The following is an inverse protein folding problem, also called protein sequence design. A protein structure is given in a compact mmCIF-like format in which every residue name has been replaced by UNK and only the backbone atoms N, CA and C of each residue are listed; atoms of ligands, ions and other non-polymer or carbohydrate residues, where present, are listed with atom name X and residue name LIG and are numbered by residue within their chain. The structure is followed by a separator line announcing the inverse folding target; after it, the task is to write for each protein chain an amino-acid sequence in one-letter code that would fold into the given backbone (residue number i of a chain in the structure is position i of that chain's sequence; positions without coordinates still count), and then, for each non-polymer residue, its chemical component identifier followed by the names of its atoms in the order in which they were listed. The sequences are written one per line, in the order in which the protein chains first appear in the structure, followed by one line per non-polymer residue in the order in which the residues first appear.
data_IF_023878633469
#
_entry.id   IF_023878633469
#
_cell.length_a   1.000
_cell.length_b   1.000
_cell.length_c   1.000
_cell.angle_alpha   90.00
_cell.angle_beta   90.00
_cell.angle_gamma   90.00
#
_symmetry.space_group_name_H-M   'P 1'
#
loop_
_entity.id
_entity.type
_entity.pdbx_description
1 polymer ?
#
# COMPACT_ATOMS: atom_id res chain seq x y z
N UNK A 1 5.76 -17.44 22.65
CA UNK A 1 6.60 -16.68 21.93
C UNK A 1 7.26 -18.00 20.60
N UNK A 2 7.17 -18.83 20.26
CA UNK A 2 7.96 -19.59 19.12
C UNK A 2 6.49 -19.40 18.17
N UNK A 3 5.26 -19.68 18.59
CA UNK A 3 4.41 -19.88 17.63
C UNK A 3 4.25 -18.42 16.93
N UNK A 4 4.48 -17.31 17.56
CA UNK A 4 4.55 -15.75 17.26
C UNK A 4 5.68 -15.59 15.51
N UNK A 5 6.70 -16.33 16.48
CA UNK A 5 8.13 -16.33 15.37
C UNK A 5 7.66 -17.07 14.35
N UNK A 6 6.97 -18.26 14.08
CA UNK A 6 6.44 -19.50 13.73
C UNK A 6 5.63 -18.81 12.44
N UNK A 7 4.42 -18.15 13.04
CA UNK A 7 3.51 -17.73 12.17
C UNK A 7 4.35 -15.96 11.19
N UNK A 8 4.91 -15.47 11.92
CA UNK A 8 5.72 -14.66 11.17
C UNK A 8 6.88 -15.15 9.94
N UNK A 9 7.03 -16.29 10.24
CA UNK A 9 8.19 -17.11 9.10
C UNK A 9 7.57 -17.49 7.99
N UNK A 10 6.18 -18.07 8.89
CA UNK A 10 5.20 -18.51 7.43
C UNK A 10 4.90 -17.17 6.64
N UNK A 11 4.22 -16.14 7.11
CA UNK A 11 3.95 -15.26 6.38
C UNK A 11 4.85 -14.60 5.33
N UNK A 12 6.19 -14.08 5.65
CA UNK A 12 7.52 -14.27 4.72
C UNK A 12 7.28 -14.92 4.03
N UNK A 13 6.92 -16.23 3.87
CA UNK A 13 7.72 -17.55 3.03
C UNK A 13 6.21 -17.30 2.13
N UNK A 14 5.10 -16.89 2.72
CA UNK A 14 4.15 -16.50 1.69
C UNK A 14 4.48 -15.73 1.01
N UNK A 15 4.71 -14.45 1.54
CA UNK A 15 4.83 -13.57 0.75
C UNK A 15 5.67 -13.80 -0.30
N UNK A 16 6.81 -14.23 -0.24
CA UNK A 16 8.01 -14.65 -1.08
C UNK A 16 7.64 -15.23 -2.18
N UNK A 17 6.91 -16.41 -2.04
CA UNK A 17 6.25 -17.11 -3.16
C UNK A 17 5.85 -16.46 -3.96
N UNK A 18 4.49 -15.62 -3.42
CA UNK A 18 3.82 -14.40 -4.16
C UNK A 18 4.27 -13.68 -4.70
N UNK A 19 5.30 -13.03 -4.13
CA UNK A 19 6.45 -11.87 -5.53
C UNK A 19 7.21 -12.85 -6.54
N UNK A 20 7.68 -13.69 -5.95
CA UNK A 20 7.77 -14.66 -7.07
C UNK A 20 6.86 -14.66 -8.17
N UNK A 21 6.12 -15.30 -7.90
CA UNK A 21 4.64 -15.68 -8.60
C UNK A 21 4.25 -14.47 -9.86
N UNK A 22 4.25 -13.11 -8.71
CA UNK A 22 3.94 -11.44 -9.22
C UNK A 22 5.20 -11.25 -10.48
N UNK A 23 5.98 -11.71 -10.28
CA UNK A 23 7.34 -11.20 -10.95
C UNK A 23 7.51 -12.12 -12.36
N UNK A 24 7.31 -13.16 -12.31
CA UNK A 24 6.72 -14.45 -13.42
C UNK A 24 5.93 -13.75 -14.35
N UNK A 25 4.99 -13.35 -13.57
CA UNK A 25 4.10 -12.78 -14.63
C UNK A 25 4.15 -11.73 -15.41
N UNK A 26 5.21 -10.92 -14.59
CA UNK A 26 5.39 -9.34 -15.19
C UNK A 26 6.71 -9.64 -16.11
N UNK A 27 7.38 -10.47 -16.17
CA UNK A 27 8.51 -10.85 -17.16
C UNK A 27 7.77 -11.40 -17.87
N UNK A 28 7.14 -12.14 -18.16
CA UNK A 28 6.69 -13.05 -19.14
C UNK A 28 5.12 -12.49 -19.67
N UNK A 29 4.94 -11.58 -19.32
CA UNK A 29 3.61 -10.60 -19.62
C UNK A 29 2.58 -11.18 -19.99
N UNK A 30 2.00 -12.16 -19.14
CA UNK A 30 1.08 -12.40 -19.01
C UNK A 30 -0.09 -12.40 -18.84
N UNK A 31 -0.02 -11.25 -18.01
CA UNK A 31 -1.82 -10.61 -18.00
C UNK A 31 -1.47 -8.88 -17.47
N UNK A 32 -2.98 -8.11 -17.56
CA UNK A 32 -2.15 -7.21 -17.10
C UNK A 32 -2.25 -6.52 -15.39
N UNK A 33 -2.62 -7.71 -14.82
CA UNK A 33 -2.55 -7.21 -13.30
C UNK A 33 -1.51 -7.48 -12.34
N UNK A 34 -0.35 -8.34 -13.37
CA UNK A 34 1.03 -8.69 -12.40
C UNK A 34 2.14 -7.96 -11.64
N UNK A 35 1.85 -6.52 -12.59
CA UNK A 35 2.01 -5.49 -11.70
C UNK A 35 1.45 -4.89 -10.66
N UNK A 36 0.21 -4.94 -10.47
CA UNK A 36 -0.82 -4.34 -9.39
C UNK A 36 -0.92 -5.74 -8.39
N UNK A 37 -0.62 -6.74 -8.26
CA UNK A 37 -0.20 -7.71 -7.57
C UNK A 37 1.21 -7.92 -6.95
N UNK A 38 2.20 -7.55 -7.49
CA UNK A 38 3.31 -7.35 -7.20
C UNK A 38 3.37 -6.05 -6.24
N UNK A 39 2.69 -5.00 -6.37
CA UNK A 39 2.62 -3.99 -5.67
C UNK A 39 2.29 -4.14 -4.08
N UNK A 40 1.07 -4.72 -4.48
CA UNK A 40 -0.04 -5.00 -3.44
C UNK A 40 0.69 -6.24 -2.91
N UNK A 41 1.31 -6.75 -2.95
CA UNK A 41 2.26 -7.88 -2.22
C UNK A 41 3.38 -7.09 -1.45
N UNK A 42 4.19 -6.26 -2.41
CA UNK A 42 5.32 -5.83 -1.83
C UNK A 42 4.78 -4.36 -0.25
N UNK A 43 3.29 -4.14 -0.42
CA UNK A 43 2.61 -3.30 0.73
C UNK A 43 2.12 -3.90 1.34
N UNK A 44 2.44 -5.54 1.64
CA UNK A 44 1.71 -6.18 2.52
C UNK A 44 2.90 -6.91 3.43
N UNK A 45 4.28 -6.77 2.23
CA UNK A 45 5.47 -6.88 3.70
C UNK A 45 5.61 -5.86 4.16
N UNK A 46 6.29 -4.45 3.28
CA UNK A 46 5.81 -3.35 4.13
C UNK A 46 5.69 -3.25 5.32
N UNK A 47 3.67 -3.60 5.54
CA UNK A 47 2.73 -3.44 7.01
C UNK A 47 3.09 -4.75 7.83
N UNK A 48 3.43 -5.76 7.47
CA UNK A 48 4.20 -6.74 8.22
C UNK A 48 5.67 -6.41 8.84
N UNK A 49 6.22 -5.72 7.89
CA UNK A 49 7.91 -5.26 8.57
C UNK A 49 7.59 -4.52 9.54
N UNK A 50 6.85 -3.57 9.07
CA UNK A 50 6.49 -2.52 10.13
C UNK A 50 6.57 -2.20 11.57
N UNK A 51 5.78 -3.37 12.12
CA UNK A 51 5.95 -3.29 12.98
C UNK A 51 6.94 -3.83 14.16
N UNK A 52 8.09 -4.66 13.23
CA UNK A 52 9.14 -5.33 13.65
C UNK A 52 10.47 -4.55 13.74
N UNK A 53 10.48 -2.96 12.94
CA UNK A 53 11.32 -2.08 12.76
C UNK A 53 12.52 -2.31 14.47
N UNK A 54 13.63 -2.16 13.79
CA UNK A 54 14.68 -2.22 14.98
C UNK A 54 14.92 -3.81 15.66
N UNK A 55 14.21 -4.54 14.63
CA UNK A 55 15.03 -5.91 15.00
C UNK A 55 16.10 -6.20 13.78
N UNK A 56 17.05 -7.01 13.91
CA UNK A 56 18.34 -7.19 13.09
C UNK A 56 17.76 -7.96 11.66
N UNK A 57 17.99 -7.40 10.06
CA UNK A 57 18.00 -7.57 9.20
C UNK A 57 16.19 -7.12 8.80
N UNK A 58 15.99 -6.36 9.71
CA UNK A 58 14.33 -5.94 9.25
C UNK A 58 13.93 -4.51 8.16
N UNK A 59 15.20 -3.83 8.79
CA UNK A 59 15.38 -2.06 7.86
C UNK A 59 15.56 -2.44 6.27
N UNK A 60 16.51 -3.76 6.58
CA UNK A 60 17.47 -3.98 5.23
C UNK A 60 15.85 -4.29 3.57
N UNK A 61 15.05 -5.53 4.59
CA UNK A 61 13.63 -5.87 4.02
C UNK A 61 13.16 -4.35 3.56
N UNK A 62 12.66 -3.58 4.42
CA UNK A 62 12.02 -2.86 4.41
C UNK A 62 12.28 -1.62 3.07
N UNK A 63 13.44 -1.46 3.38
CA UNK A 63 14.12 -0.33 2.09
C UNK A 63 14.00 -0.90 1.12
N UNK A 64 14.27 -1.84 0.88
CA UNK A 64 14.26 -3.11 -0.41
C UNK A 64 13.13 -2.88 -1.14
N UNK A 65 12.96 -3.27 -0.36
CA UNK A 65 10.42 -3.37 -0.36
C UNK A 65 9.93 -1.94 -0.81
N UNK A 66 10.70 -0.72 -0.16
CA UNK A 66 10.12 0.67 -0.65
C UNK A 66 11.12 1.39 -1.32
N UNK A 67 12.23 0.90 -2.35
CA UNK A 67 12.70 0.85 -3.29
C UNK A 67 11.78 0.65 -4.25
N UNK A 68 11.36 -0.81 -4.66
CA UNK A 68 10.57 -1.64 -5.43
C UNK A 68 9.23 -1.22 -5.42
N UNK A 69 8.81 -0.42 -4.11
CA UNK A 69 7.66 0.66 -4.18
C UNK A 69 7.68 2.04 -4.77
N UNK A 70 9.00 2.28 -5.14
CA UNK A 70 9.40 3.66 -5.51
C UNK A 70 9.60 3.38 -6.88
N UNK A 71 10.11 2.22 -7.63
CA UNK A 71 10.38 2.44 -9.01
C UNK A 71 8.94 2.02 -9.28
N UNK A 72 7.85 1.35 -8.93
CA UNK A 72 6.97 0.60 -9.62
C UNK A 72 5.49 1.81 -9.54
N UNK A 73 6.08 2.87 -8.90
CA UNK A 73 4.20 3.76 -8.41
C UNK A 73 4.00 4.75 -9.76
N UNK A 74 5.32 5.58 -10.66
CA UNK A 74 4.91 5.76 -11.94
C UNK A 74 4.10 5.43 -12.74
N UNK A 75 4.74 3.77 -12.67
CA UNK A 75 3.82 2.63 -13.85
C UNK A 75 2.33 2.73 -13.06
N UNK A 76 2.41 2.46 -11.97
CA UNK A 76 0.85 1.84 -11.68
C UNK A 76 -0.05 3.30 -11.99
N UNK A 77 0.20 4.53 -11.53
CA UNK A 77 -0.85 6.07 -11.34
C UNK A 77 -0.66 5.88 -13.11
N UNK A 78 0.07 5.83 -13.82
CA UNK A 78 -0.30 5.71 -15.60
C UNK A 78 -0.98 4.61 -16.33
N UNK A 79 -1.29 3.03 -15.29
CA UNK A 79 -2.46 2.29 -15.50
C UNK A 79 -3.65 3.19 -15.75
N UNK A 80 -3.19 3.35 -13.90
CA UNK A 80 -4.87 4.18 -13.28
C UNK A 80 -5.29 4.65 -14.11
N UNK A 81 -4.66 5.54 -14.65
CA UNK A 81 -5.24 6.39 -15.39
C UNK A 81 -5.75 6.69 -16.53
N UNK A 82 -4.81 5.55 -17.57
CA UNK A 82 -5.14 4.59 -18.66
C UNK A 82 -6.70 4.13 -18.74
N UNK A 83 -6.54 3.59 -17.81
CA UNK A 83 -7.64 2.53 -17.32
C UNK A 83 -9.20 3.02 -17.09
N UNK A 84 -9.12 4.76 -16.48
CA UNK A 84 -10.19 6.00 -16.39
C UNK A 84 -10.33 6.54 -17.28
N UNK A 85 -9.47 6.97 -18.25
CA UNK A 85 -9.55 7.61 -19.46
C UNK A 85 -10.48 6.57 -20.50
N UNK A 86 -9.72 5.37 -20.75
CA UNK A 86 -10.35 4.56 -21.50
C UNK A 86 -12.10 4.20 -21.27
N UNK A 87 -12.26 4.14 -20.22
CA UNK A 87 -13.71 3.99 -19.53
C UNK A 87 -14.74 5.52 -20.05
N UNK A 88 -14.05 6.58 -19.83
CA UNK A 88 -14.70 7.93 -20.50
C UNK A 88 -14.66 7.66 -22.23
N UNK A 89 -14.27 7.18 -22.87
CA UNK A 89 -13.79 6.85 -24.23
C UNK A 89 -12.81 8.03 -24.58
N UNK A 90 -12.30 8.03 -23.76
CA UNK A 90 -11.15 8.58 -24.03
C UNK A 90 -9.48 7.91 -24.64
N UNK A 91 -10.38 6.93 -25.59
CA UNK A 91 -9.37 6.10 -26.11
C UNK A 91 -7.76 6.06 -26.49
N UNK A 92 -7.78 7.54 -27.05
CA UNK A 92 -6.36 8.26 -27.61
C UNK A 92 -5.57 8.35 -26.58
N UNK A 93 -5.98 9.10 -25.58
CA UNK A 93 -4.99 9.20 -24.47
C UNK A 93 -4.79 8.33 -23.62
N UNK A 94 -5.65 7.34 -23.57
CA UNK A 94 -5.59 5.71 -22.79
C UNK A 94 -4.73 5.19 -23.19
N UNK A 95 -4.47 4.97 -24.61
CA UNK A 95 -3.25 4.49 -25.50
C UNK A 95 -2.60 4.48 -25.41
N UNK A 96 -1.77 6.02 -25.30
CA UNK A 96 -0.60 6.94 -25.25
C UNK A 96 -0.17 6.25 -24.07
N UNK A 97 -0.79 5.81 -22.94
CA UNK A 97 -0.21 5.75 -21.50
C UNK A 97 0.08 4.47 -21.30
N UNK A 98 -0.64 3.48 -22.34
CA UNK A 98 -0.36 1.94 -22.20
C UNK A 98 1.15 1.66 -23.29
N UNK A 99 1.82 2.74 -23.92
CA UNK A 99 2.29 2.30 -25.45
C UNK A 99 3.82 1.85 -24.80
N UNK A 100 3.99 2.43 -23.76
CA UNK A 100 5.53 1.45 -22.99
C UNK A 100 5.27 0.71 -22.00
N UNK A 101 3.93 0.33 -21.84
CA UNK A 101 3.86 -0.85 -20.57
C UNK A 101 5.00 -2.40 -20.65
N UNK A 102 5.13 -2.46 -22.06
CA UNK A 102 5.80 -4.02 -21.50
C UNK A 102 6.68 -3.39 -21.47
N UNK A 103 7.63 -2.54 -21.33
CA UNK A 103 9.08 -2.42 -21.21
C UNK A 103 9.31 -1.77 -20.31
N UNK A 104 8.42 -1.01 -19.47
CA UNK A 104 8.25 -0.14 -17.85
C UNK A 104 8.28 -1.82 -17.46
N UNK A 105 7.13 -2.94 -17.59
CA UNK A 105 7.33 -4.17 -17.05
C UNK A 105 8.75 -4.98 -16.87
N UNK A 106 9.19 -5.53 -18.18
CA UNK A 106 10.45 -6.03 -18.38
C UNK A 106 11.77 -4.60 -17.24
N UNK A 107 11.22 -3.51 -17.27
CA UNK A 107 12.22 -2.64 -16.58
C UNK A 107 12.45 -3.09 -14.94
N UNK A 108 11.08 -3.26 -14.32
CA UNK A 108 10.88 -3.49 -13.38
C UNK A 108 11.53 -5.02 -12.86
N UNK A 109 10.70 -6.16 -13.83
CA UNK A 109 10.85 -7.73 -13.81
C UNK A 109 12.68 -8.07 -13.63
N UNK A 110 13.98 -6.51 -14.36
CA UNK A 110 15.13 -7.01 -14.55
C UNK A 110 15.83 -5.92 -13.15
N UNK A 111 15.14 -5.27 -13.05
CA UNK A 111 15.89 -4.50 -11.94
C UNK A 111 16.55 -4.57 -10.89
N UNK A 112 17.47 -3.98 -10.31
CA UNK A 112 18.47 -4.34 -9.29
C UNK A 112 17.09 -3.99 -8.15
N UNK A 113 16.75 -3.24 -7.60
CA UNK A 113 15.54 -3.62 -6.57
C UNK A 113 14.78 -4.05 -6.52
N UNK A 114 14.84 -4.82 -7.60
CA UNK A 114 13.60 -5.76 -7.41
C UNK A 114 14.79 -7.01 -6.85
N UNK A 115 15.63 -7.59 -7.40
CA UNK A 115 16.62 -8.76 -7.18
C UNK A 115 17.08 -8.76 -5.75
N UNK A 116 17.21 -7.55 -5.56
CA UNK A 116 17.74 -6.84 -4.10
C UNK A 116 16.64 -7.40 -2.78
N UNK A 117 15.53 -6.96 -3.23
CA UNK A 117 14.32 -7.16 -2.67
C UNK A 117 14.25 -8.66 -2.61
N UNK A 118 14.37 -9.58 -3.22
CA UNK A 118 14.23 -11.18 -3.61
C UNK A 118 15.48 -11.53 -2.31
N UNK A 119 16.57 -11.46 -2.73
CA UNK A 119 17.98 -11.23 -2.10
C UNK A 119 18.00 -11.37 -0.46
N UNK A 120 17.13 -10.49 0.08
CA UNK A 120 16.94 -10.07 1.44
C UNK A 120 15.87 -11.01 2.18
N UNK A 121 15.15 -10.86 1.12
CA UNK A 121 14.00 -11.51 1.56
C UNK A 121 13.84 -13.18 1.76
N UNK A 122 15.43 -13.72 1.07
CA UNK A 122 15.22 -15.12 0.91
C UNK A 122 16.48 -15.56 2.28
N UNK A 123 17.09 -14.54 2.69
CA UNK A 123 18.13 -14.74 4.23
C UNK A 123 16.63 -14.23 5.18
N UNK A 124 16.07 -13.40 5.13
CA UNK A 124 15.43 -12.70 6.34
C UNK A 124 14.60 -13.77 7.48
N UNK A 125 13.81 -15.31 6.66
CA UNK A 125 13.57 -16.28 7.76
C UNK A 125 14.04 -16.38 8.46
N UNK A 126 15.47 -17.00 8.18
CA UNK A 126 16.86 -17.51 8.90
C UNK A 126 17.45 -16.81 9.78
N UNK A 127 17.23 -15.09 9.46
CA UNK A 127 17.87 -14.09 10.46
C UNK A 127 16.51 -14.06 11.34
N UNK A 128 15.07 -14.12 10.90
CA UNK A 128 14.43 -14.13 12.37
C UNK A 128 14.80 -15.39 13.05
N UNK A 129 14.61 -16.74 12.77
CA UNK A 129 15.44 -18.13 13.76
C UNK A 129 16.48 -17.80 14.54
N UNK A 130 17.47 -17.01 13.74
CA UNK A 130 18.69 -16.96 14.53
C UNK A 130 18.18 -16.00 15.71
N UNK A 131 17.65 -14.62 15.25
CA UNK A 131 16.92 -14.07 16.11
C UNK A 131 16.50 -14.25 17.60
N UNK A 132 15.61 -15.07 16.83
CA UNK A 132 14.53 -16.11 18.18
C UNK A 132 15.58 -17.10 19.00
N UNK A 133 16.87 -17.70 18.52
CA UNK A 133 17.53 -18.50 19.03
C UNK A 133 18.73 -17.62 20.15
N UNK A 134 19.10 -16.36 19.51
CA UNK A 134 19.75 -15.43 20.82
C UNK A 134 19.07 -14.72 21.46
N UNK A 135 17.85 -15.59 21.71
CA UNK A 135 16.58 -14.37 22.60
C UNK A 135 16.74 -12.82 22.29
N UNK A 136 16.74 -12.69 20.69
CA UNK A 136 16.78 -11.13 20.70
C UNK A 136 15.30 -10.27 20.16
N UNK A 137 14.34 -11.52 20.49
CA UNK A 137 12.61 -11.38 19.99
C UNK A 137 12.09 -11.39 21.38
N UNK A 138 12.66 -11.16 22.35
CA UNK A 138 12.00 -11.52 23.92
C UNK A 138 11.05 -9.56 23.85
N UNK A 139 9.74 -10.20 23.97
CA UNK A 139 8.60 -9.11 24.20
C UNK A 139 8.05 -8.73 22.78
N UNK A 140 8.47 -9.81 21.67
CA UNK A 140 8.02 -9.13 20.44
C UNK A 140 6.51 -9.25 20.41
N UNK A 141 5.98 -9.73 21.07
CA UNK A 141 4.30 -9.56 20.94
C UNK A 141 3.48 -8.21 21.44
N UNK A 142 4.28 -8.02 22.55
CA UNK A 142 4.14 -6.85 23.73
C UNK A 142 4.54 -5.64 22.85
N UNK A 143 5.72 -5.58 21.60
CA UNK A 143 6.24 -4.87 20.99
C UNK A 143 5.13 -4.29 19.32
N UNK A 144 5.02 -5.10 19.11
CA UNK A 144 4.07 -5.13 18.00
C UNK A 144 2.66 -4.32 18.23
N UNK A 145 1.85 -5.24 19.82
CA UNK A 145 0.71 -4.66 19.95
C UNK A 145 0.73 -2.63 19.85
N UNK A 146 1.76 -2.56 21.30
CA UNK A 146 2.04 -1.15 21.71
C UNK A 146 2.06 -0.15 20.36
N UNK A 147 2.55 -0.60 19.13
CA UNK A 147 3.10 -0.53 17.82
C UNK A 147 1.44 -0.47 16.77
N UNK A 148 1.14 -1.12 16.56
CA UNK A 148 -0.71 -1.32 16.31
C UNK A 148 -1.17 -0.32 16.92
N UNK A 149 -1.37 0.15 18.42
CA UNK A 149 -2.36 0.87 19.14
C UNK A 149 -1.55 2.47 19.10
N UNK A 150 -0.54 2.53 18.72
CA UNK A 150 -0.10 3.65 18.72
C UNK A 150 -0.27 4.16 16.86
N UNK A 151 -0.57 3.40 15.96
CA UNK A 151 -1.18 4.26 14.94
C UNK A 151 -2.87 4.49 15.28
N UNK A 152 -3.04 3.61 15.33
CA UNK A 152 -4.49 3.49 15.94
C UNK A 152 -5.28 5.07 16.72
N UNK A 153 -4.02 5.20 17.78
CA UNK A 153 -4.21 6.72 18.45
C UNK A 153 -3.24 7.68 17.21
N UNK A 154 -2.79 7.55 16.93
CA UNK A 154 -2.33 8.64 15.95
C UNK A 154 -3.54 9.23 14.39
N UNK A 155 -4.20 8.29 14.24
CA UNK A 155 -5.45 8.41 13.17
C UNK A 155 -6.47 8.68 14.28
N UNK A 156 -6.46 8.55 15.36
CA UNK A 156 -7.43 9.17 16.04
C UNK A 156 -7.22 10.72 16.42
N UNK A 157 -6.28 11.23 16.92
CA UNK A 157 -5.94 12.47 16.96
C UNK A 157 -5.67 13.15 15.39
N UNK A 158 -5.76 12.21 14.43
CA UNK A 158 -6.02 13.15 13.16
C UNK A 158 -6.90 12.98 12.34
N UNK A 159 -8.03 12.70 12.73
CA UNK A 159 -9.39 12.81 12.76
C UNK A 159 -10.35 13.77 13.62
N UNK A 160 -9.53 13.46 15.01
CA UNK A 160 -10.42 14.97 15.30
C UNK A 160 -9.77 16.04 15.24
N UNK A 161 -8.52 16.35 14.70
CA UNK A 161 -7.79 17.70 13.61
C UNK A 161 -8.91 18.34 13.00
N UNK A 162 -9.54 19.53 13.47
CA UNK A 162 -10.47 20.28 12.61
C UNK A 162 -9.59 20.66 10.91
N UNK A 163 -8.26 20.99 10.94
CA UNK A 163 -7.76 21.24 10.03
C UNK A 163 -7.23 19.93 9.39
N UNK A 164 -7.22 18.97 9.39
CA UNK A 164 -6.87 17.72 9.04
C UNK A 164 -6.26 17.75 7.46
N UNK A 165 -5.23 17.62 7.47
CA UNK A 165 -5.11 16.83 5.63
C UNK A 165 -5.75 15.45 5.27
N UNK A 166 -6.08 16.01 4.72
CA UNK A 166 -7.32 14.42 3.42
C UNK A 166 -6.02 13.38 3.28
N UNK A 167 -5.29 14.00 2.82
CA UNK A 167 -3.62 13.41 2.22
C UNK A 167 -3.12 12.70 3.25
N UNK A 168 -3.08 13.62 4.08
CA UNK A 168 -2.18 12.75 5.64
C UNK A 168 -3.06 11.35 6.13
N UNK A 169 -4.45 11.60 6.44
CA UNK A 169 -5.24 10.76 6.71
C UNK A 169 -5.32 9.39 6.10
N UNK A 170 -5.49 9.88 4.66
CA UNK A 170 -5.80 8.48 3.61
C UNK A 170 -4.09 7.58 4.34
N UNK A 171 -2.76 8.11 4.27
CA UNK A 171 -2.13 7.46 4.56
C UNK A 171 -1.83 6.80 5.77
N UNK A 172 -2.23 7.68 6.70
CA UNK A 172 -2.76 6.76 8.14
C UNK A 172 -3.95 5.84 8.48
N UNK A 173 -5.39 5.99 7.54
CA UNK A 173 -6.18 5.05 7.31
C UNK A 173 -5.43 3.69 6.10
N UNK A 174 -4.50 3.55 5.43
CA UNK A 174 -3.84 2.97 4.79
C UNK A 174 -3.26 1.94 5.83
N UNK A 175 -2.39 3.16 6.63
CA UNK A 175 -1.16 2.23 7.60
C UNK A 175 -1.94 0.77 8.89
N UNK A 176 -3.27 1.46 9.28
CA UNK A 176 -3.87 1.15 9.92
C UNK A 176 -4.64 -0.24 9.63
N UNK A 177 -5.39 0.00 8.76
CA UNK A 177 -6.05 -1.17 7.90
C UNK A 177 -5.02 -2.13 7.55
N UNK A 178 -3.84 -2.17 6.74
CA UNK A 178 -2.66 -2.91 6.20
C UNK A 178 -2.03 -3.83 7.47
N UNK A 179 -2.09 -2.76 8.77
CA UNK A 179 -1.48 -3.49 9.94
C UNK A 179 -2.28 -4.15 10.63
N UNK A 180 -3.67 -3.95 10.54
CA UNK A 180 -4.88 -4.86 11.45
C UNK A 180 -4.59 -6.24 10.37
N UNK A 181 -4.81 -6.22 8.91
CA UNK A 181 -4.82 -6.69 7.96
C UNK A 181 -3.76 -8.42 8.08
N UNK A 182 -2.68 -7.71 8.35
CA UNK A 182 -0.94 -8.36 9.04
C UNK A 182 -1.15 -9.05 9.76
N UNK A 183 -1.55 -8.33 10.96
CA UNK A 183 -1.50 -9.10 12.53
C UNK A 183 -2.95 -9.59 12.95
N UNK A 184 -3.98 -10.40 11.97
CA UNK A 184 -5.07 -10.28 12.53
C UNK A 184 -5.32 -10.38 14.47
N UNK A 185 -4.74 -11.09 14.92
CA UNK A 185 -4.39 -11.80 16.39
C UNK A 185 -4.11 -10.88 17.58
N UNK A 186 -3.70 -9.52 16.73
CA UNK A 186 -2.73 -8.99 17.82
C UNK A 186 -3.18 -7.15 18.07
N UNK A 187 -4.00 -7.10 16.37
CA UNK A 187 -4.86 -5.72 16.67
C UNK A 187 -5.84 -5.89 17.60
N UNK A 188 -6.41 -4.95 18.26
CA UNK A 188 -7.19 -4.28 18.75
C UNK A 188 -8.14 -3.64 18.50
N UNK A 189 -8.32 -3.53 17.33
CA UNK A 189 -9.27 -2.51 16.79
C UNK A 189 -10.76 -3.15 16.98
N UNK A 190 -11.78 -2.28 17.44
CA UNK A 190 -13.50 -2.52 17.32
C UNK A 190 -13.67 -3.28 16.37
N UNK A 191 -14.69 -3.76 16.32
CA UNK A 191 -15.46 -4.65 15.24
C UNK A 191 -15.77 -4.38 14.17
N UNK A 192 -16.33 -2.80 14.30
CA UNK A 192 -16.82 -2.42 12.93
C UNK A 192 -15.60 -1.83 12.03
N UNK A 193 -14.28 -1.61 12.85
CA UNK A 193 -13.11 -1.04 12.41
C UNK A 193 -12.49 -1.15 11.06
N UNK A 194 -12.64 -2.52 10.79
CA UNK A 194 -12.25 -2.46 9.34
C UNK A 194 -12.59 -2.22 8.69
N UNK A 195 -14.30 -2.28 8.10
CA UNK A 195 -15.01 -2.11 7.46
C UNK A 195 -15.15 -0.74 7.06
N UNK A 196 -15.15 0.05 8.52
CA UNK A 196 -15.19 1.68 8.32
C UNK A 196 -13.75 2.00 7.93
N UNK A 197 -12.44 1.44 7.95
CA UNK A 197 -11.32 1.98 7.06
C UNK A 197 -11.32 1.59 5.81
N UNK A 198 -11.68 0.93 5.44
CA UNK A 198 -12.29 -0.31 4.34
C UNK A 198 -12.76 0.87 3.47
N UNK A 199 -14.09 1.82 3.52
CA UNK A 199 -14.76 2.73 3.36
C UNK A 199 -14.43 4.11 2.76
N UNK A 200 -13.51 4.30 4.10
CA UNK A 200 -12.49 5.25 4.02
C UNK A 200 -11.67 5.61 3.64
N UNK A 201 -10.85 4.38 3.08
CA UNK A 201 -9.66 4.35 2.18
C UNK A 201 -10.70 4.50 0.66
N UNK A 202 -11.51 3.59 0.39
CA UNK A 202 -12.10 4.15 -0.75
C UNK A 202 -12.55 5.84 -1.37
N UNK A 203 -13.51 6.13 -0.27
CA UNK A 203 -13.60 7.80 -0.55
C UNK A 203 -12.38 8.53 -1.04
N UNK A 204 -11.37 8.31 0.21
CA UNK A 204 -10.17 8.90 -0.14
C UNK A 204 -9.63 8.35 -1.52
N UNK A 205 -9.41 6.99 -1.65
CA UNK A 205 -8.77 6.93 -3.05
C UNK A 205 -9.36 7.67 -3.92
N UNK A 206 -10.86 7.89 -4.38
CA UNK A 206 -11.63 8.41 -5.53
C UNK A 206 -11.43 9.98 -5.68
N UNK A 207 -11.04 10.60 -4.31
CA UNK A 207 -10.55 12.14 -3.81
C UNK A 207 -9.11 12.18 -4.64
N UNK A 208 -8.29 11.47 -4.21
CA UNK A 208 -7.19 11.41 -4.11
C UNK A 208 -6.66 11.38 -6.10
N UNK A 209 -7.33 10.25 -6.51
CA UNK A 209 -7.16 9.85 -7.94
C UNK A 209 -7.30 11.45 -9.05
N UNK A 210 -8.36 11.76 -8.43
CA UNK A 210 -8.68 13.03 -9.59
C UNK A 210 -8.01 13.74 -8.77
N UNK A 211 -7.65 14.08 -8.06
CA UNK A 211 -6.20 15.28 -7.32
C UNK A 211 -4.94 15.34 -8.42
N UNK A 212 -4.42 13.88 -8.40
CA UNK A 212 -3.24 13.68 -8.63
C UNK A 212 -3.79 13.92 -10.52
N UNK A 213 -4.73 13.39 -10.74
CA UNK A 213 -4.98 13.41 -12.33
C UNK A 213 -5.19 15.08 -12.88
N UNK A 214 -5.26 16.07 -12.29
CA UNK A 214 -5.68 17.46 -12.14
C UNK A 214 -4.42 17.98 -12.21
N UNK A 215 -3.30 18.02 -11.58
CA UNK A 215 -1.87 18.33 -11.23
C UNK A 215 -1.16 17.48 -12.48
N UNK A 216 -1.19 16.14 -13.06
CA UNK A 216 -0.75 15.49 -14.72
C UNK A 216 -1.23 16.79 -15.80
N UNK A 217 -2.72 17.06 -15.43
CA UNK A 217 -3.61 17.89 -16.72
C UNK A 217 -2.67 19.06 -16.95
N UNK A 218 -2.13 20.00 -16.00
CA UNK A 218 -1.41 20.95 -16.10
C UNK A 218 -0.59 20.85 -17.13
N UNK A 219 0.35 19.59 -17.06
CA UNK A 219 1.85 18.99 -17.42
C UNK A 219 1.37 18.35 -19.29
N UNK A 220 0.19 18.15 -19.10
CA UNK A 220 -0.08 17.18 -20.37
C UNK A 220 -1.05 17.43 -20.92
N UNK A 221 -1.03 18.20 -22.41
CA UNK A 221 -2.22 18.57 -22.90
C UNK A 221 -3.32 17.89 -23.09
N UNK A 222 -3.19 16.60 -23.97
CA UNK A 222 -4.43 15.75 -24.46
C UNK A 222 -5.25 15.57 -23.11
N UNK A 223 -5.26 15.86 -21.55
CA UNK A 223 -5.92 16.10 -20.85
C UNK A 223 -6.82 17.00 -20.47
N UNK A 224 -6.62 18.29 -21.06
CA UNK A 224 -6.71 19.07 -20.46
C UNK A 224 -9.20 19.08 -20.55
N UNK A 225 -9.29 18.14 -22.06
CA UNK A 225 -10.40 18.21 -22.13
C UNK A 225 -11.36 17.62 -20.72
N UNK A 226 -10.51 16.75 -20.10
CA UNK A 226 -10.52 16.15 -18.81
C UNK A 226 -11.28 16.86 -17.78
N UNK A 227 -10.36 18.10 -17.67
CA UNK A 227 -10.01 18.98 -16.09
C UNK A 227 -11.73 19.34 -15.96
N UNK A 228 -12.40 19.56 -16.96
CA UNK A 228 -14.05 19.99 -16.05
C UNK A 228 -14.63 18.96 -15.07
N UNK A 229 -14.84 17.72 -16.49
CA UNK A 229 -15.16 16.48 -15.61
C UNK A 229 -14.77 15.90 -14.12
N UNK A 230 -13.06 16.01 -13.89
CA UNK A 230 -12.55 15.74 -12.86
C UNK A 230 -12.13 16.78 -11.54
N UNK A 231 -12.42 17.88 -12.18
CA UNK A 231 -13.02 19.15 -10.76
C UNK A 231 -14.47 18.73 -10.55
N UNK A 232 -15.18 18.45 -10.96
CA UNK A 232 -16.62 17.96 -10.65
C UNK A 232 -16.88 16.60 -10.00
N UNK A 233 -16.20 15.83 -10.45
CA UNK A 233 -16.03 14.57 -9.58
C UNK A 233 -15.20 14.38 -8.43
N UNK A 234 -13.86 15.28 -8.31
CA UNK A 234 -12.86 15.51 -6.84
C UNK A 234 -14.07 16.04 -5.92
N UNK A 235 -15.11 16.91 -6.27
CA UNK A 235 -15.74 17.99 -4.94
C UNK A 235 -16.49 16.63 -4.83
N UNK A 236 -17.03 15.86 -5.53
CA UNK A 236 -18.65 14.77 -5.23
C UNK A 236 -17.05 14.06 -4.24
N UNK A 237 -16.13 13.65 -4.61
CA UNK A 237 -15.48 12.67 -3.60
C UNK A 237 -15.02 13.29 -2.33
N UNK A 238 -15.07 14.32 -2.69
CA UNK A 238 -14.26 15.07 -1.42
C UNK A 238 -15.44 15.26 -0.35
N UNK A 239 -16.97 15.56 -0.73
CA UNK A 239 -18.05 15.24 0.38
C UNK A 239 -18.16 14.05 1.18
N UNK A 240 -18.12 13.07 -0.13
CA UNK A 240 -18.11 11.74 0.13
C UNK A 240 -17.21 11.51 1.22
N UNK A 241 -15.73 11.51 0.62
CA UNK A 241 -14.70 11.20 1.99
C UNK A 241 -15.31 11.89 3.36
N UNK A 242 -15.44 12.97 3.80
CA UNK A 242 -15.83 13.85 4.80
C UNK A 242 -16.96 13.09 5.85
N UNK A 243 -18.13 12.64 4.86
CA UNK A 243 -19.17 11.64 5.58
C UNK A 243 -18.75 10.82 6.00
N UNK A 244 -17.47 9.70 5.19
CA UNK A 244 -17.60 8.67 5.53
C UNK A 244 -16.06 8.35 6.35
N UNK A 245 -15.34 9.79 6.67
CA UNK A 245 -14.29 10.11 7.74
C UNK A 245 -15.07 10.88 9.01
N UNK A 246 -16.31 11.56 9.14
CA UNK A 246 -16.59 11.49 10.52
C UNK A 246 -17.52 10.01 10.57
N UNK A 247 -18.15 9.49 10.26
CA UNK A 247 -18.86 8.39 10.42
C UNK A 247 -17.85 7.54 10.67
N UNK A 248 -16.16 7.16 10.77
CA UNK A 248 -15.20 6.58 11.10
C UNK A 248 -14.95 7.16 12.23
N UNK A 249 -14.90 8.23 12.66
CA UNK A 249 -14.60 8.73 14.00
C UNK A 249 -16.17 8.07 14.89
N UNK A 250 -16.62 8.67 14.53
CA UNK A 250 -18.12 8.08 15.40
C UNK A 250 -18.40 7.14 16.01
N UNK A 251 -17.95 5.63 15.01
CA UNK A 251 -18.08 4.21 14.99
C UNK A 251 -16.82 3.79 15.76
N UNK A 252 -15.78 3.90 15.57
CA UNK A 252 -14.38 3.35 16.24
C UNK A 252 -13.47 4.28 17.27
N UNK A 253 -14.20 5.85 17.43
CA UNK A 253 -13.46 6.73 18.32
C UNK A 253 -14.13 7.19 19.56
N UNK A 254 -15.36 6.66 19.16
CA UNK A 254 -16.96 7.86 20.62
C UNK A 254 -16.48 7.15 21.22
#
# INVERSE_FOLDING_TARGET
MSALVDELVVQVLSLEVRLLACHARVDALTDEEGLHDLRTTVRRLRSLLRPLRGLPGVEQVEQAAQQVGSLTTPIRDREVLAAYLHRQGHHVAAARRTEQLSDDYWAVARSPELKQLFSVLDAFPRFLRASQHQGLLKGLHKRIEKRLAKQWEALDEALHDPLHDRHRLRLLIKRVRYAAEAYPHLNRLPAPALKSLKSAQEALGDWHDCWQWLLRAEQEPDLQSCVTGWRRTMALAENKADRVLDRLSETCFS
#
